data_IF_648967694379
#
_entry.id   IF_648967694379
#
_cell.length_a   1.000
_cell.length_b   1.000
_cell.length_c   1.000
_cell.angle_alpha   90.00
_cell.angle_beta   90.00
_cell.angle_gamma   90.00
#
_symmetry.space_group_name_H-M   'P 1'
#
loop_
_entity.id
_entity.type
_entity.pdbx_description
1 polymer ?
#
# COMPACT_ATOMS: atom_id res chain seq x y z
N UNK A 1 -14.08 -23.69 15.79
CA UNK A 1 -13.22 -22.25 16.15
C UNK A 1 -13.71 -21.65 14.52
N UNK A 2 -14.19 -20.65 14.64
CA UNK A 2 -13.91 -19.51 13.61
C UNK A 2 -12.09 -18.90 13.29
N UNK A 3 -11.56 -19.23 12.30
CA UNK A 3 -10.32 -18.78 11.90
C UNK A 3 -10.68 -17.59 10.83
N UNK A 4 -9.96 -16.61 11.73
CA UNK A 4 -10.22 -15.12 11.51
C UNK A 4 -8.89 -14.48 11.14
N UNK A 5 -7.26 -15.46 10.81
CA UNK A 5 -6.69 -15.03 10.07
C UNK A 5 -5.99 -14.66 9.27
N UNK A 6 -7.24 -14.84 7.97
CA UNK A 6 -6.68 -14.59 6.84
C UNK A 6 -8.28 -13.62 5.90
N UNK A 7 -7.76 -12.81 5.56
CA UNK A 7 -9.11 -11.71 4.66
C UNK A 7 -9.38 -12.99 3.22
N UNK A 8 -10.14 -13.65 3.13
CA UNK A 8 -10.85 -14.49 2.92
C UNK A 8 -11.85 -14.45 2.07
N UNK A 9 -12.94 -13.53 1.76
CA UNK A 9 -14.15 -13.42 1.86
C UNK A 9 -14.92 -14.81 1.34
N UNK A 10 -14.87 -15.52 0.03
CA UNK A 10 -14.97 -15.93 -0.88
C UNK A 10 -15.66 -17.39 -0.43
N UNK A 11 -14.71 -18.00 0.89
CA UNK A 11 -15.68 -19.15 1.40
C UNK A 11 -16.89 -18.90 2.15
N UNK A 12 -17.15 -17.23 1.92
CA UNK A 12 -18.56 -16.96 3.20
C UNK A 12 -19.35 -16.61 2.02
N UNK A 13 -19.44 -16.93 0.81
CA UNK A 13 -19.88 -16.48 -0.27
C UNK A 13 -20.27 -14.89 -0.51
N UNK A 14 -19.16 -14.17 -0.15
CA UNK A 14 -18.69 -12.69 -0.90
C UNK A 14 -18.29 -13.24 -2.01
N UNK A 15 -19.12 -13.34 -3.15
CA UNK A 15 -18.94 -12.97 -4.81
C UNK A 15 -18.07 -11.84 -5.16
N UNK A 16 -17.38 -12.22 -6.52
CA UNK A 16 -16.67 -10.92 -7.09
C UNK A 16 -18.05 -10.31 -7.82
N UNK A 17 -17.90 -9.33 -7.77
CA UNK A 17 -18.53 -8.57 -9.09
C UNK A 17 -18.97 -9.56 -10.50
N UNK A 18 -19.86 -9.60 -10.94
CA UNK A 18 -20.37 -10.30 -11.90
C UNK A 18 -19.71 -9.80 -13.65
N UNK A 19 -19.87 -8.55 -13.57
CA UNK A 19 -18.97 -7.83 -14.84
C UNK A 19 -17.76 -7.70 -14.77
N UNK A 20 -17.01 -7.99 -13.61
CA UNK A 20 -15.36 -8.45 -13.56
C UNK A 20 -15.31 -10.07 -14.13
N UNK A 21 -15.86 -11.02 -13.61
CA UNK A 21 -15.70 -12.46 -14.33
C UNK A 21 -16.01 -12.66 -15.64
N UNK A 22 -16.94 -11.68 -16.11
CA UNK A 22 -17.73 -11.59 -17.25
C UNK A 22 -16.48 -10.91 -18.34
N UNK A 23 -15.43 -9.79 -18.29
CA UNK A 23 -14.66 -9.26 -18.64
C UNK A 23 -13.39 -9.77 -18.67
N UNK A 24 -13.27 -10.41 -17.73
CA UNK A 24 -11.89 -11.62 -17.48
C UNK A 24 -12.35 -12.86 -18.96
N UNK A 25 -13.58 -13.35 -18.81
CA UNK A 25 -13.60 -14.54 -19.79
C UNK A 25 -13.73 -13.85 -21.43
N UNK A 26 -14.05 -13.04 -21.37
CA UNK A 26 -14.12 -12.32 -22.87
C UNK A 26 -12.85 -11.78 -23.17
N UNK A 27 -12.19 -11.05 -22.33
CA UNK A 27 -10.87 -10.85 -22.30
C UNK A 27 -9.63 -12.00 -22.82
N UNK A 28 -9.72 -12.88 -22.04
CA UNK A 28 -8.63 -14.32 -21.70
C UNK A 28 -7.91 -14.48 -23.31
N UNK A 29 -8.47 -14.45 -24.53
CA UNK A 29 -7.57 -14.36 -25.29
C UNK A 29 -6.75 -13.44 -25.67
N UNK A 30 -6.83 -12.28 -25.71
CA UNK A 30 -6.27 -10.96 -25.65
C UNK A 30 -5.21 -10.92 -24.67
N UNK A 31 -4.63 -11.99 -23.91
CA UNK A 31 -4.23 -12.61 -22.27
C UNK A 31 -2.53 -13.27 -22.87
N UNK A 32 -3.06 -13.67 -24.45
CA UNK A 32 -2.08 -14.88 -24.91
C UNK A 32 -0.41 -14.66 -24.76
N UNK A 33 0.05 -12.83 -25.19
CA UNK A 33 0.77 -12.65 -25.56
C UNK A 33 1.30 -11.90 -24.13
N UNK A 34 2.98 -11.56 -24.65
CA UNK A 34 3.46 -10.91 -24.00
C UNK A 34 3.09 -9.27 -23.44
N UNK A 35 2.69 -8.54 -22.59
CA UNK A 35 2.60 -7.15 -22.75
C UNK A 35 3.70 -5.78 -22.61
N UNK A 36 3.15 -4.80 -22.24
CA UNK A 36 4.24 -3.81 -21.77
C UNK A 36 4.40 -4.21 -20.21
N UNK A 37 6.08 -4.20 -19.82
CA UNK A 37 6.52 -4.50 -18.59
C UNK A 37 6.17 -3.23 -17.57
N UNK A 38 5.70 -2.20 -17.57
CA UNK A 38 5.02 -1.87 -16.62
C UNK A 38 3.33 -1.97 -16.47
N UNK A 39 2.83 -3.00 -17.42
CA UNK A 39 1.23 -3.14 -17.44
C UNK A 39 0.57 -2.68 -18.77
N UNK A 40 -0.56 -3.55 -19.26
CA UNK A 40 -1.08 -2.71 -20.70
C UNK A 40 -1.99 -1.62 -20.45
N UNK A 41 -2.00 -0.73 -21.59
CA UNK A 41 -2.00 0.64 -21.17
C UNK A 41 -3.20 0.85 -20.86
N UNK A 42 -4.63 0.01 -21.39
CA UNK A 42 -6.04 0.13 -20.86
C UNK A 42 -5.77 0.10 -18.92
N UNK A 43 -5.53 -0.52 -18.59
CA UNK A 43 -4.97 -1.02 -16.84
C UNK A 43 -4.76 0.26 -16.43
N UNK A 44 -3.69 0.42 -16.70
CA UNK A 44 -2.70 1.77 -16.18
C UNK A 44 -3.05 3.59 -16.54
N UNK A 45 -3.94 3.49 -17.73
CA UNK A 45 -5.08 4.38 -18.09
C UNK A 45 -6.24 4.71 -16.80
N UNK A 46 -6.60 3.06 -16.73
CA UNK A 46 -7.96 3.76 -15.57
C UNK A 46 -7.41 3.95 -14.06
N UNK A 47 -6.00 3.02 -14.03
CA UNK A 47 -5.74 3.77 -12.45
C UNK A 47 -4.98 5.13 -12.82
N UNK A 48 -4.68 5.74 -13.45
CA UNK A 48 -4.45 7.13 -13.61
C UNK A 48 -5.58 7.78 -13.39
N UNK A 49 -7.05 7.48 -14.14
CA UNK A 49 -8.34 7.89 -14.28
C UNK A 49 -8.55 8.02 -12.52
N UNK A 50 -8.49 7.33 -11.94
CA UNK A 50 -8.85 6.68 -10.57
C UNK A 50 -7.76 7.48 -9.70
N UNK A 51 -6.52 7.69 -10.27
CA UNK A 51 -5.96 8.90 -9.26
C UNK A 51 -6.24 10.16 -9.42
N UNK A 52 -6.83 10.52 -10.64
CA UNK A 52 -7.31 12.04 -10.88
C UNK A 52 -8.18 12.01 -10.04
N UNK A 53 -9.38 10.85 -10.07
CA UNK A 53 -10.64 11.23 -9.00
C UNK A 53 -10.34 11.27 -7.72
N UNK A 54 -8.97 10.89 -6.94
CA UNK A 54 -8.30 10.84 -5.51
C UNK A 54 -7.71 11.89 -5.73
N UNK A 55 -7.28 12.78 -6.60
CA UNK A 55 -6.58 14.17 -6.49
C UNK A 55 -5.19 13.87 -6.61
N UNK A 56 -4.44 12.80 -6.58
CA UNK A 56 -3.44 12.62 -6.71
C UNK A 56 -2.49 13.92 -7.72
N UNK A 57 -1.60 14.38 -6.71
CA UNK A 57 -0.69 15.42 -7.36
C UNK A 57 0.15 14.97 -8.41
N UNK A 58 0.39 15.30 -9.56
CA UNK A 58 1.47 14.80 -10.98
C UNK A 58 1.41 13.69 -11.36
N UNK A 59 0.40 12.76 -10.79
CA UNK A 59 0.47 11.29 -11.49
C UNK A 59 0.37 11.18 -12.64
N UNK A 60 1.20 10.69 -13.54
CA UNK A 60 0.75 10.35 -15.18
C UNK A 60 0.55 8.95 -15.22
N UNK A 61 0.58 8.44 -16.82
CA UNK A 61 0.29 6.97 -16.89
C UNK A 61 2.04 6.64 -17.02
N UNK A 62 2.56 7.27 -16.86
CA UNK A 62 4.12 6.56 -16.83
C UNK A 62 4.85 6.84 -15.70
N UNK A 63 4.08 6.90 -14.46
CA UNK A 63 4.36 6.51 -13.10
C UNK A 63 3.26 5.34 -12.63
N UNK A 64 3.18 4.70 -13.53
CA UNK A 64 2.05 3.66 -12.91
C UNK A 64 2.84 2.40 -13.66
N UNK A 65 2.37 1.45 -12.68
CA UNK A 65 3.32 0.45 -12.49
C UNK A 65 2.42 -0.82 -12.18
N UNK A 66 2.00 -1.79 -12.83
CA UNK A 66 0.91 -2.92 -12.98
C UNK A 66 1.65 -4.56 -11.72
N UNK A 67 1.46 -4.91 -11.51
CA UNK A 67 2.40 -5.87 -10.75
C UNK A 67 0.92 -7.34 -10.03
N UNK A 68 2.07 -8.80 -9.68
CA UNK A 68 0.90 -9.16 -9.54
C UNK A 68 -0.02 -9.48 -8.24
N UNK A 69 -0.67 -8.37 -7.86
CA UNK A 69 -0.73 -7.71 -6.66
C UNK A 69 0.26 -6.93 -5.58
N UNK A 70 -0.10 -6.37 -4.57
CA UNK A 70 0.63 -5.56 -3.77
C UNK A 70 1.73 -6.35 -3.13
N UNK A 71 1.80 -7.98 -2.92
CA UNK A 71 2.90 -7.97 -2.64
C UNK A 71 3.89 -8.46 -3.24
N UNK A 72 3.97 -8.21 -4.74
CA UNK A 72 4.69 -8.71 -6.09
C UNK A 72 5.89 -7.16 -5.86
N UNK A 73 4.83 -6.24 -5.47
CA UNK A 73 5.41 -4.80 -6.06
C UNK A 73 6.23 -4.18 -4.59
N UNK A 74 5.60 -4.43 -3.19
CA UNK A 74 6.53 -4.77 -2.29
C UNK A 74 7.81 -5.17 -2.31
N UNK A 75 7.87 -6.43 -3.01
CA UNK A 75 9.29 -7.04 -3.10
C UNK A 75 9.99 -6.55 -4.17
N UNK A 76 9.61 -5.97 -4.78
CA UNK A 76 9.99 -5.60 -5.96
C UNK A 76 11.04 -3.82 -5.23
N UNK A 77 10.19 -3.02 -4.81
CA UNK A 77 10.52 -2.03 -4.61
C UNK A 77 11.48 -1.94 -3.38
N UNK A 78 11.36 -3.29 -2.58
CA UNK A 78 12.73 -3.08 -1.46
C UNK A 78 14.30 -3.70 -2.64
N UNK A 79 13.74 -4.62 -3.18
CA UNK A 79 15.10 -4.80 -3.95
C UNK A 79 15.66 -3.75 -4.87
N UNK A 80 14.70 -3.13 -5.03
CA UNK A 80 15.20 -1.61 -5.88
C UNK A 80 15.77 -0.26 -5.38
N UNK A 81 14.90 -0.69 -3.89
CA UNK A 81 15.82 0.58 -2.87
C UNK A 81 16.78 -0.05 -2.18
N UNK A 82 17.22 -0.82 -1.26
CA UNK A 82 18.00 -1.15 -0.05
C UNK A 82 18.73 -2.09 -0.88
N UNK A 83 19.93 -1.31 0.11
CA UNK A 83 21.63 -2.06 0.33
C UNK A 83 21.26 -2.51 1.24
N UNK A 84 22.37 -2.92 1.90
CA UNK A 84 22.68 -3.85 3.22
C UNK A 84 23.27 -3.16 4.16
N UNK A 85 22.55 -2.84 4.95
CA UNK A 85 22.25 -2.02 5.99
C UNK A 85 21.28 -0.87 6.42
N UNK A 86 20.80 -0.52 4.89
CA UNK A 86 19.95 0.60 4.68
C UNK A 86 18.57 0.55 6.10
N UNK A 87 17.95 1.39 6.41
CA UNK A 87 17.14 0.81 7.27
C UNK A 87 15.17 1.63 7.05
N UNK A 88 14.32 0.89 6.73
CA UNK A 88 12.99 0.85 6.75
C UNK A 88 11.97 1.22 7.87
N UNK A 89 11.66 2.17 8.53
CA UNK A 89 10.60 2.04 9.41
C UNK A 89 9.21 1.58 9.41
N UNK A 90 8.57 0.46 9.81
CA UNK A 90 7.97 -0.35 9.48
C UNK A 90 6.98 -0.19 10.44
N UNK A 91 5.32 0.03 10.52
CA UNK A 91 4.42 -0.28 11.91
C UNK A 91 4.47 -1.71 12.56
N UNK A 92 4.18 -1.36 13.84
CA UNK A 92 4.13 -2.66 14.56
C UNK A 92 2.35 -2.64 15.33
N UNK A 93 1.62 -3.14 15.18
CA UNK A 93 1.61 -4.93 14.03
C UNK A 93 1.59 -4.38 12.78
N UNK A 94 2.35 -5.32 11.82
CA UNK A 94 2.69 -4.68 10.15
C UNK A 94 1.84 -5.91 9.67
N UNK A 95 1.55 -5.85 8.30
CA UNK A 95 1.68 -6.66 7.35
C UNK A 95 2.79 -7.56 7.19
N UNK A 96 3.47 -8.85 7.65
CA UNK A 96 4.57 -9.28 8.12
C UNK A 96 5.24 -9.44 6.70
N UNK A 97 4.90 -9.09 5.69
CA UNK A 97 5.38 -9.43 3.72
C UNK A 97 6.47 -7.94 3.91
N UNK A 98 5.97 -7.16 4.65
CA UNK A 98 6.64 -6.02 4.94
C UNK A 98 8.07 -5.75 5.77
N UNK A 99 8.12 -6.20 6.32
CA UNK A 99 9.10 -6.80 7.26
C UNK A 99 10.06 -7.88 6.54
N UNK A 100 9.49 -9.08 5.88
CA UNK A 100 9.99 -9.89 5.30
C UNK A 100 11.02 -9.25 3.52
N UNK A 101 9.99 -8.67 3.42
CA UNK A 101 10.92 -7.97 1.66
C UNK A 101 12.27 -7.42 2.20
N UNK A 102 12.10 -6.01 3.39
CA UNK A 102 12.72 -5.56 3.79
C UNK A 102 14.31 -6.54 3.81
N UNK A 103 13.65 -7.39 4.96
CA UNK A 103 15.39 -8.28 5.23
C UNK A 103 15.61 -9.24 4.17
N UNK A 104 15.00 -9.59 3.36
CA UNK A 104 14.89 -10.49 2.35
C UNK A 104 16.36 -9.46 1.11
N UNK A 105 15.97 -8.09 1.13
CA UNK A 105 16.50 -7.19 0.27
C UNK A 105 17.57 -6.66 0.50
N UNK A 106 18.14 -7.55 1.95
CA UNK A 106 19.43 -6.57 2.70
C UNK A 106 19.48 -5.84 3.93
N UNK A 107 18.34 -5.24 3.88
CA UNK A 107 17.90 -4.29 4.58
C UNK A 107 17.23 -4.65 5.64
N UNK A 108 17.42 -3.99 6.95
CA UNK A 108 16.47 -4.03 8.42
C UNK A 108 15.40 -3.16 8.72
N UNK A 109 14.54 -4.07 8.99
CA UNK A 109 13.18 -3.16 9.57
C UNK A 109 13.16 -2.99 10.32
N UNK A 110 13.21 -1.65 11.00
CA UNK A 110 12.73 -0.68 12.17
C UNK A 110 11.67 -0.31 12.53
N UNK A 111 10.77 -1.16 13.62
CA UNK A 111 9.38 -1.25 13.82
C UNK A 111 9.29 0.13 14.70
N UNK A 112 8.01 1.06 14.36
CA UNK A 112 7.21 2.09 14.89
C UNK A 112 6.31 1.45 15.64
N UNK A 113 5.65 1.62 16.93
CA UNK A 113 4.72 1.63 17.77
C UNK A 113 3.38 2.07 17.28
N UNK A 114 2.23 1.49 16.92
CA UNK A 114 0.94 1.77 16.74
C UNK A 114 0.65 1.07 17.96
N UNK A 115 0.32 2.41 18.92
CA UNK A 115 -0.56 1.78 20.53
C UNK A 115 -1.75 1.62 20.27
N UNK A 116 -1.95 0.63 21.05
CA UNK A 116 -3.59 -0.13 20.96
C UNK A 116 -4.30 0.55 22.14
N UNK A 117 -4.02 2.05 22.82
CA UNK A 117 -4.33 2.37 23.80
C UNK A 117 -4.64 3.61 22.97
N UNK A 118 -4.43 3.96 21.63
CA UNK A 118 -4.18 5.32 21.20
C UNK A 118 -5.30 4.85 19.54
N UNK A 119 -5.96 3.86 19.94
CA UNK A 119 -6.32 3.46 18.89
C UNK A 119 -5.91 2.87 17.92
N UNK A 120 -4.56 2.64 17.83
CA UNK A 120 -3.43 1.61 17.01
C UNK A 120 -3.32 2.85 16.24
N UNK A 121 -3.08 4.01 16.80
CA UNK A 121 -2.44 5.27 15.78
C UNK A 121 -0.55 4.97 15.68
N UNK A 122 0.01 5.54 14.57
CA UNK A 122 1.07 5.20 14.35
C UNK A 122 1.97 6.48 16.29
N UNK A 123 2.58 5.98 16.76
CA UNK A 123 3.35 7.35 17.64
C UNK A 123 3.83 7.34 17.20
N UNK A 124 3.93 9.14 17.00
CA UNK A 124 5.26 10.17 16.27
C UNK A 124 6.68 10.56 16.94
N UNK A 125 6.77 10.06 18.32
CA UNK A 125 7.74 10.41 19.09
C UNK A 125 8.69 8.76 18.95
N UNK A 126 8.30 8.02 18.50
CA UNK A 126 8.60 6.37 18.51
C UNK A 126 9.27 6.47 17.24
N UNK A 127 8.29 7.08 15.89
CA UNK A 127 8.84 7.10 14.88
C UNK A 127 10.12 7.78 14.95
N UNK A 128 9.99 9.34 15.15
CA UNK A 128 11.01 9.78 15.42
C UNK A 128 12.17 9.59 16.11
N UNK A 129 12.19 8.88 17.23
CA UNK A 129 13.18 8.56 18.04
C UNK A 129 14.22 6.86 17.49
N UNK A 130 13.54 6.75 16.41
CA UNK A 130 14.21 5.39 15.32
C UNK A 130 15.04 5.99 14.01
N UNK A 131 14.50 7.23 13.55
CA UNK A 131 15.67 7.60 12.81
C UNK A 131 17.05 7.62 12.88
N UNK A 132 17.34 7.19 12.14
CA UNK A 132 19.12 7.32 11.64
C UNK A 132 19.56 7.48 10.33
N UNK A 133 20.65 8.05 10.39
CA UNK A 133 21.34 8.37 8.90
C UNK A 133 21.28 6.94 7.90
N UNK A 134 20.67 5.68 8.51
CA UNK A 134 20.48 4.91 7.26
C UNK A 134 18.91 4.81 7.05
N UNK A 135 17.84 5.22 7.47
CA UNK A 135 17.00 5.21 7.23
C UNK A 135 16.13 5.86 6.01
N UNK A 136 16.00 5.41 5.29
CA UNK A 136 15.42 5.24 3.42
C UNK A 136 14.39 5.82 3.43
N UNK A 137 13.68 5.16 4.08
CA UNK A 137 11.69 5.19 3.68
C UNK A 137 10.81 4.87 5.43
N UNK A 138 9.80 5.14 4.86
CA UNK A 138 8.73 4.94 6.32
C UNK A 138 7.60 4.19 5.56
N UNK A 139 7.02 3.26 5.79
CA UNK A 139 5.90 2.42 5.39
C UNK A 139 4.61 2.83 6.16
N UNK A 140 3.20 2.75 5.24
CA UNK A 140 2.41 3.21 6.01
C UNK A 140 1.07 2.21 5.77
N UNK A 141 0.35 2.21 6.46
CA UNK A 141 -0.80 1.15 6.00
C UNK A 141 -2.11 0.87 6.17
N UNK A 142 -2.65 2.33 5.38
CA UNK A 142 -3.96 2.38 6.11
C UNK A 142 -5.35 2.20 5.01
N UNK A 143 -5.95 1.96 5.12
CA UNK A 143 -6.30 1.43 6.69
C UNK A 143 -5.31 -0.02 6.78
N UNK A 144 -5.36 0.35 8.33
CA UNK A 144 -4.06 -0.44 8.81
C UNK A 144 -4.07 -1.70 8.52
N UNK A 145 -3.62 -2.80 8.37
CA UNK A 145 -3.64 -4.43 8.68
C UNK A 145 -2.63 -4.70 9.32
N UNK A 146 -2.80 -5.61 10.81
CA UNK A 146 -3.90 -6.34 10.91
C UNK A 146 -5.49 -5.23 11.49
N UNK A 147 -4.84 -3.96 12.27
CA UNK A 147 -5.56 -3.23 13.20
C UNK A 147 -7.11 -2.82 13.06
N UNK A 148 -6.89 -2.82 11.54
CA UNK A 148 -8.20 -1.78 10.72
C UNK A 148 -8.65 -0.57 11.07
N UNK A 149 -7.38 0.41 11.79
CA UNK A 149 -7.40 1.48 12.06
C UNK A 149 -7.41 2.26 10.85
N UNK A 150 -8.21 3.26 10.72
CA UNK A 150 -7.68 4.64 9.72
C UNK A 150 -7.12 5.56 10.15
N UNK A 151 -6.36 6.11 9.64
CA UNK A 151 -5.44 7.21 10.02
C UNK A 151 -6.33 8.71 10.06
N UNK A 152 -6.47 9.27 10.69
CA UNK A 152 -7.01 11.16 10.59
C UNK A 152 -6.29 11.92 9.94
N UNK A 153 -6.56 13.08 9.20
CA UNK A 153 -5.92 13.88 8.42
C UNK A 153 -4.35 14.60 9.56
N UNK A 154 -4.80 14.65 10.43
CA UNK A 154 -3.88 15.69 11.07
C UNK A 154 -2.42 14.71 11.51
N UNK A 155 -3.15 13.27 11.56
CA UNK A 155 -1.83 12.69 12.25
C UNK A 155 -1.26 11.88 10.94
N UNK A 156 -1.32 11.88 10.01
CA UNK A 156 -1.07 11.95 8.53
C UNK A 156 -0.15 12.84 8.05
N UNK A 157 -0.87 14.33 8.20
CA UNK A 157 0.37 15.30 8.33
C UNK A 157 1.57 15.49 8.83
N UNK A 158 1.65 14.78 10.22
CA UNK A 158 2.87 14.78 10.82
C UNK A 158 3.40 13.62 10.62
N UNK A 159 3.64 12.66 9.99
CA UNK A 159 3.92 11.57 9.43
C UNK A 159 5.05 12.25 7.99
N UNK A 160 3.85 12.92 7.19
CA UNK A 160 4.61 13.72 6.18
C UNK A 160 5.09 14.59 6.48
N UNK A 161 5.42 15.41 7.75
CA UNK A 161 6.31 15.99 7.88
C UNK A 161 7.56 15.89 8.79
N UNK A 162 7.25 14.34 9.13
CA UNK A 162 8.63 13.60 10.03
C UNK A 162 8.86 13.51 8.71
N UNK A 163 8.57 12.72 7.60
CA UNK A 163 9.31 12.07 6.15
C UNK A 163 9.78 13.38 5.50
N UNK A 164 9.20 15.02 5.21
CA UNK A 164 10.24 15.98 4.92
C UNK A 164 11.45 16.02 5.51
N UNK A 165 11.08 16.39 6.58
CA UNK A 165 12.26 16.84 7.88
C UNK A 165 13.62 15.62 7.65
N UNK A 166 13.06 14.92 7.18
CA UNK A 166 14.50 13.90 7.33
C UNK A 166 14.76 13.12 5.44
N UNK A 167 13.82 13.38 4.88
CA UNK A 167 13.89 13.21 3.67
C UNK A 167 13.99 11.42 3.12
N UNK A 168 12.53 11.09 3.87
CA UNK A 168 12.46 9.85 3.49
C UNK A 168 11.46 9.59 2.87
N UNK A 169 11.48 8.47 1.54
CA UNK A 169 10.35 8.07 0.92
C UNK A 169 9.05 8.09 1.55
N UNK A 170 8.02 8.14 1.47
CA UNK A 170 6.63 7.41 2.03
C UNK A 170 6.56 5.92 0.88
N UNK A 171 6.18 4.91 1.77
CA UNK A 171 5.18 4.24 1.02
C UNK A 171 4.25 3.54 2.02
N UNK A 172 2.93 3.75 0.87
CA UNK A 172 1.94 4.10 1.32
C UNK A 172 0.67 2.61 0.92
N UNK A 173 0.95 1.67 1.62
CA UNK A 173 -0.22 0.82 1.21
C UNK A 173 -1.52 1.12 1.59
N UNK A 174 -2.37 1.05 0.83
CA UNK A 174 -3.44 1.80 0.78
C UNK A 174 -4.48 0.73 -0.20
N UNK A 175 -4.30 -0.93 -0.04
CA UNK A 175 -5.03 -1.54 -0.43
C UNK A 175 -6.76 -1.91 -0.09
N UNK A 176 -6.79 -1.13 1.16
CA UNK A 176 -7.90 -0.92 2.02
C UNK A 176 -8.95 0.06 1.57
N UNK A 177 -8.53 0.83 0.97
CA UNK A 177 -8.58 2.14 0.63
C UNK A 177 -10.32 2.49 0.42
N UNK A 178 -11.04 1.13 0.00
CA UNK A 178 -12.27 1.05 -0.25
C UNK A 178 -13.25 0.18 0.99
N UNK A 179 -12.38 -0.05 1.74
CA UNK A 179 -12.90 -0.91 2.64
C UNK A 179 -12.96 0.22 4.05
N UNK A 180 -13.57 1.12 3.81
CA UNK A 180 -13.80 1.91 4.85
C UNK A 180 -15.89 2.01 5.46
N UNK A 181 -15.61 2.14 6.79
CA UNK A 181 -16.55 2.21 7.47
C UNK A 181 -17.44 3.28 7.98
N UNK A 182 -18.70 3.22 8.49
CA UNK A 182 -18.88 4.35 9.55
C UNK A 182 -19.09 5.67 9.21
N UNK A 183 -19.10 5.73 7.81
CA UNK A 183 -19.08 7.00 7.40
C UNK A 183 -17.87 7.70 6.90
N UNK A 184 -16.44 7.22 7.61
CA UNK A 184 -15.27 7.83 7.48
C UNK A 184 -14.89 7.91 5.98
N UNK A 185 -13.93 8.32 5.46
CA UNK A 185 -13.34 8.64 4.39
C UNK A 185 -11.87 8.47 4.63
N UNK A 186 -11.44 7.61 3.45
CA UNK A 186 -9.59 7.11 3.21
C UNK A 186 -9.03 8.70 2.32
N UNK A 187 -7.81 8.81 3.33
CA UNK A 187 -7.19 10.10 2.48
C UNK A 187 -6.03 9.12 1.98
N UNK A 188 -5.58 9.32 0.30
CA UNK A 188 -4.46 9.26 0.19
C UNK A 188 -3.04 10.31 0.86
N UNK A 189 -2.09 9.41 1.42
CA UNK A 189 -1.46 10.60 1.81
C UNK A 189 -0.70 10.92 1.00
N UNK A 190 -0.32 10.68 -0.26
CA UNK A 190 0.16 11.24 -1.82
C UNK A 190 -0.51 12.94 -1.45
N UNK A 191 -1.76 12.90 -1.56
CA UNK A 191 -2.11 14.47 -1.51
C UNK A 191 -1.90 15.29 -0.59
N UNK A 192 -1.98 14.56 0.29
CA UNK A 192 -0.87 15.64 1.48
C UNK A 192 0.54 15.75 1.66
N UNK A 193 1.44 15.37 0.70
CA UNK A 193 2.95 15.16 0.22
C UNK A 193 3.13 15.40 -1.31
N UNK A 194 2.54 16.89 -1.66
CA UNK A 194 2.97 16.52 -3.32
C UNK A 194 4.47 17.49 -3.48
N UNK A 195 5.36 17.46 -2.94
CA UNK A 195 6.60 17.66 -2.64
C UNK A 195 7.68 16.54 -2.67
N UNK A 196 7.06 15.72 -1.57
CA UNK A 196 7.25 14.75 -1.29
C UNK A 196 7.81 13.21 -2.45
N UNK A 197 8.73 12.06 -2.49
CA UNK A 197 8.59 10.83 -3.44
C UNK A 197 7.64 10.38 -2.53
N UNK A 198 6.41 9.73 -2.93
CA UNK A 198 5.11 8.88 -2.74
C UNK A 198 5.33 7.27 -3.39
N UNK A 199 4.94 6.77 -2.64
CA UNK A 199 5.21 5.24 -3.59
C UNK A 199 3.56 4.56 -2.73
N UNK A 200 2.51 4.83 -3.53
CA UNK A 200 1.01 4.20 -3.62
C UNK A 200 1.17 3.07 -4.34
N UNK A 201 0.64 2.27 -3.00
CA UNK A 201 0.27 0.74 -3.54
C UNK A 201 -1.38 0.32 -2.91
N UNK A 202 -1.56 -0.37 -4.45
CA UNK A 202 -3.44 -0.36 -3.84
C UNK A 202 -3.44 -1.67 -5.02
N UNK A 203 -4.87 -2.14 -4.94
CA UNK A 203 -5.18 -3.11 -5.98
C UNK A 203 -6.22 -3.32 -5.79
N UNK A 204 -6.95 -4.57 -6.50
CA UNK A 204 -8.53 -4.72 -6.40
C UNK A 204 -8.78 -6.23 -5.74
N UNK A 205 -7.31 -6.60 -5.47
CA UNK A 205 -8.01 -7.84 -4.17
C UNK A 205 -8.79 -7.97 -3.35
N UNK A 206 -8.51 -6.26 -2.69
CA UNK A 206 -9.46 -6.52 -1.24
C UNK A 206 -10.97 -5.85 -2.18
N UNK A 207 -11.07 -4.84 -2.26
CA UNK A 207 -11.72 -4.13 -2.66
C UNK A 207 -13.00 -4.90 -3.58
N UNK A 208 -12.55 -5.70 -4.64
CA UNK A 208 -13.43 -6.23 -5.49
C UNK A 208 -13.38 -7.53 -5.20
N UNK A 209 -13.00 -8.05 -4.19
CA UNK A 209 -12.70 -9.86 -3.81
C UNK A 209 -11.95 -10.61 -5.08
N UNK A 210 -10.82 -9.69 -5.94
CA UNK A 210 -10.60 -11.05 -6.66
C UNK A 210 -9.03 -11.37 -6.08
N UNK A 211 -8.45 -11.71 -5.07
CA UNK A 211 -7.73 -11.60 -4.82
C UNK A 211 -6.89 -13.24 -5.41
N UNK A 212 -7.91 -14.09 -5.52
CA UNK A 212 -7.52 -15.29 -6.22
C UNK A 212 -6.79 -15.32 -7.70
N UNK A 213 -7.54 -13.81 -8.13
CA UNK A 213 -6.89 -14.34 -9.93
C UNK A 213 -5.76 -13.66 -10.25
N UNK A 214 -4.54 -12.75 -9.55
CA UNK A 214 -3.59 -12.10 -9.16
C UNK A 214 -3.61 -11.25 -10.31
#
# INVERSE_FOLDING_TARGET
>A
ILKMNTGNPAPFEFEAPNEVIRDLIMNARDSEGYSDSKGIFSARKAIEQYCQLKHFPNVTINDIYTGNGVSELITMCMQGLLDNGDEVLVPMPDYPLWTASIALAGGTPVHYICDEEAEWYPDIDDITSKITSRTKAIVIINPNNPTGALYPKELLEEIVEVARQNNLIIYSDEIYDRLVMDGLEHIPIATLAPDLFVVTLNGLSKSHRVAGFR
#
